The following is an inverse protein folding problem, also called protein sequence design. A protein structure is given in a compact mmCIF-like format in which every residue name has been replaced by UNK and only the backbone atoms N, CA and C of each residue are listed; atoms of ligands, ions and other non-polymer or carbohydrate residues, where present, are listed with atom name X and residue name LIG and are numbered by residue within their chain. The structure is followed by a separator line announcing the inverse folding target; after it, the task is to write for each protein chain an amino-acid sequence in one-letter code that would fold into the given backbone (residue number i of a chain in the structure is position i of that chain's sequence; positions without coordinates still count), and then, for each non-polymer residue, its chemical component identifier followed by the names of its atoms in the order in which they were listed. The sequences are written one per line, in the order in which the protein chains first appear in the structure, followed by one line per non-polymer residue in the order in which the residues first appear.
data_IF_254317106649
#
_entry.id   IF_254317106649
#
_cell.length_a   1.000
_cell.length_b   1.000
_cell.length_c   1.000
_cell.angle_alpha   90.00
_cell.angle_beta   90.00
_cell.angle_gamma   90.00
#
_symmetry.space_group_name_H-M   'P 1'
#
loop_
_entity.id
_entity.type
_entity.pdbx_description
1 polymer ?
#
# COMPACT_ATOMS: atom_id res chain seq x y z
N UNK A 1 -28.25 -35.52 -62.76
CA UNK A 1 -27.27 -34.82 -62.27
C UNK A 1 -27.63 -34.20 -60.50
N UNK A 2 -28.62 -34.41 -60.21
CA UNK A 2 -28.46 -34.04 -58.64
C UNK A 2 -27.78 -34.75 -57.46
N UNK A 3 -28.05 -36.38 -57.80
CA UNK A 3 -27.05 -37.27 -56.51
C UNK A 3 -25.32 -36.91 -56.21
N UNK A 4 -25.16 -36.10 -57.52
CA UNK A 4 -23.63 -36.00 -57.09
C UNK A 4 -24.25 -34.36 -56.55
N UNK A 5 -24.44 -33.68 -56.46
CA UNK A 5 -23.99 -32.48 -56.08
C UNK A 5 -24.85 -32.35 -54.64
N UNK A 6 -25.71 -33.02 -54.30
CA UNK A 6 -26.06 -33.85 -52.77
C UNK A 6 -24.70 -34.77 -52.25
N UNK A 7 -23.85 -35.20 -53.00
CA UNK A 7 -22.87 -35.73 -52.11
C UNK A 7 -21.77 -34.85 -51.66
N UNK A 8 -21.46 -33.99 -52.50
CA UNK A 8 -20.50 -32.84 -52.76
C UNK A 8 -21.15 -31.74 -51.70
N UNK A 9 -22.55 -31.24 -50.81
CA UNK A 9 -23.07 -31.17 -50.18
C UNK A 9 -22.96 -31.65 -48.81
N UNK A 10 -23.04 -33.15 -48.90
CA UNK A 10 -22.82 -33.69 -47.61
C UNK A 10 -21.74 -33.55 -46.92
N UNK A 11 -20.23 -33.68 -47.63
CA UNK A 11 -19.27 -33.68 -47.32
C UNK A 11 -18.91 -32.06 -46.99
N UNK A 12 -19.02 -31.36 -47.72
CA UNK A 12 -19.05 -29.65 -47.30
C UNK A 12 -19.60 -29.60 -45.72
N UNK A 13 -20.96 -30.31 -45.87
CA UNK A 13 -21.60 -30.00 -44.06
C UNK A 13 -21.14 -30.78 -42.96
N UNK A 14 -20.38 -32.00 -43.29
CA UNK A 14 -19.72 -32.97 -42.38
C UNK A 14 -18.79 -32.43 -42.29
N UNK A 15 -17.58 -31.74 -43.04
CA UNK A 15 -16.03 -30.98 -42.75
C UNK A 15 -16.28 -30.09 -41.87
N UNK A 16 -17.40 -29.13 -42.12
CA UNK A 16 -18.34 -27.98 -41.70
C UNK A 16 -17.95 -28.34 -40.09
N UNK A 17 -18.95 -29.47 -39.74
CA UNK A 17 -19.82 -30.20 -38.62
C UNK A 17 -18.53 -29.69 -37.91
N UNK A 18 -17.68 -31.14 -38.63
CA UNK A 18 -16.02 -31.24 -37.51
C UNK A 18 -15.79 -29.60 -37.10
N UNK A 19 -15.37 -29.28 -37.80
CA UNK A 19 -14.92 -27.66 -37.22
C UNK A 19 -15.73 -26.80 -36.42
N UNK A 20 -17.19 -27.01 -36.26
CA UNK A 20 -17.84 -26.50 -35.29
C UNK A 20 -17.51 -27.15 -33.80
N UNK A 21 -17.65 -28.37 -34.13
CA UNK A 21 -17.35 -29.14 -33.02
C UNK A 21 -16.15 -29.42 -32.09
N UNK A 22 -15.05 -29.16 -33.17
CA UNK A 22 -13.70 -28.72 -32.34
C UNK A 22 -13.90 -26.81 -31.77
N UNK A 23 -14.90 -26.21 -32.29
CA UNK A 23 -14.52 -25.08 -31.54
C UNK A 23 -15.32 -25.26 -30.57
N UNK A 24 -16.47 -25.91 -30.57
CA UNK A 24 -17.38 -25.74 -29.57
C UNK A 24 -16.45 -25.97 -28.37
N UNK A 25 -15.79 -27.25 -28.53
CA UNK A 25 -14.69 -28.01 -27.46
C UNK A 25 -13.99 -26.78 -26.93
N UNK A 26 -13.29 -26.28 -27.33
CA UNK A 26 -12.54 -25.46 -27.38
C UNK A 26 -12.59 -24.21 -26.54
N UNK A 27 -14.25 -24.04 -26.45
CA UNK A 27 -14.75 -22.93 -26.08
C UNK A 27 -15.23 -22.98 -24.70
N UNK A 28 -15.29 -24.77 -24.33
CA UNK A 28 -15.97 -25.60 -23.25
C UNK A 28 -15.18 -25.03 -22.01
N UNK A 29 -13.67 -25.59 -22.73
CA UNK A 29 -12.02 -25.94 -21.90
C UNK A 29 -12.28 -24.38 -21.23
N UNK A 30 -12.02 -23.36 -22.26
CA UNK A 30 -11.90 -22.04 -22.12
C UNK A 30 -12.46 -21.13 -20.88
N UNK A 31 -13.90 -21.67 -20.89
CA UNK A 31 -14.52 -21.74 -19.53
C UNK A 31 -14.92 -22.19 -18.62
N UNK A 32 -14.14 -23.40 -18.45
CA UNK A 32 -14.06 -24.17 -17.85
C UNK A 32 -12.23 -23.07 -16.92
N UNK A 33 -11.35 -22.90 -17.17
CA UNK A 33 -10.48 -22.39 -16.86
C UNK A 33 -10.78 -20.61 -16.39
N UNK A 34 -11.29 -19.92 -17.03
CA UNK A 34 -11.70 -18.98 -16.70
C UNK A 34 -12.66 -19.07 -15.85
N UNK A 35 -13.60 -20.62 -15.16
CA UNK A 35 -14.30 -20.33 -14.10
C UNK A 35 -13.47 -20.61 -12.88
N UNK A 36 -12.18 -21.46 -13.25
CA UNK A 36 -11.29 -21.58 -11.97
C UNK A 36 -10.54 -20.33 -11.53
N UNK A 37 -10.18 -19.43 -12.76
CA UNK A 37 -9.76 -18.21 -12.23
C UNK A 37 -10.49 -17.22 -11.47
N UNK A 38 -11.76 -17.31 -11.81
CA UNK A 38 -12.79 -16.51 -11.60
C UNK A 38 -13.08 -16.98 -9.55
N UNK A 39 -12.90 -18.20 -9.44
CA UNK A 39 -13.07 -18.67 -7.95
C UNK A 39 -11.78 -18.54 -7.19
N UNK A 40 -10.62 -18.47 -8.04
CA UNK A 40 -9.23 -18.22 -7.26
C UNK A 40 -9.52 -16.53 -6.71
N UNK A 41 -9.33 -15.63 -7.83
CA UNK A 41 -9.50 -14.24 -7.55
C UNK A 41 -10.79 -14.05 -6.40
N UNK A 42 -12.11 -14.53 -6.41
CA UNK A 42 -13.28 -14.47 -5.56
C UNK A 42 -12.12 -14.45 -4.28
N UNK A 43 -12.10 -15.65 -4.36
CA UNK A 43 -11.48 -16.05 -3.21
C UNK A 43 -10.41 -14.97 -2.39
N UNK A 44 -9.47 -14.55 -3.38
CA UNK A 44 -8.53 -13.74 -3.01
C UNK A 44 -9.14 -12.13 -1.96
N UNK A 45 -9.95 -11.63 -2.70
CA UNK A 45 -10.81 -11.01 -2.82
C UNK A 45 -11.34 -10.85 -1.33
N UNK A 46 -11.77 -12.14 -0.73
CA UNK A 46 -12.82 -12.28 -0.15
C UNK A 46 -11.52 -12.16 1.21
N UNK A 47 -10.70 -12.73 1.07
CA UNK A 47 -9.61 -12.54 2.29
C UNK A 47 -8.81 -10.92 2.16
N UNK A 48 -8.79 -10.24 1.60
CA UNK A 48 -8.52 -8.67 1.52
C UNK A 48 -9.73 -8.30 2.33
N UNK A 49 -10.89 -7.97 1.66
CA UNK A 49 -11.94 -7.85 2.71
C UNK A 49 -11.95 -7.70 3.70
N UNK A 50 -11.73 -9.52 4.03
CA UNK A 50 -11.64 -9.74 5.82
C UNK A 50 -10.94 -9.05 6.42
N UNK A 51 -9.38 -9.20 6.25
CA UNK A 51 -8.50 -7.91 6.40
C UNK A 51 -8.58 -6.70 6.63
N UNK A 52 -9.68 -6.00 5.80
CA UNK A 52 -9.81 -4.53 5.57
C UNK A 52 -10.51 -4.38 6.82
N UNK A 53 -11.86 -5.40 6.91
CA UNK A 53 -13.06 -4.64 8.00
C UNK A 53 -11.93 -5.36 9.59
N UNK A 54 -11.29 -6.19 9.63
CA UNK A 54 -10.23 -6.32 10.55
C UNK A 54 -9.38 -5.29 11.40
N UNK A 55 -9.16 -4.35 10.29
CA UNK A 55 -8.19 -3.53 10.41
C UNK A 55 -9.14 -2.18 11.00
N UNK A 56 -10.67 -1.43 10.17
CA UNK A 56 -11.30 -1.17 9.90
C UNK A 56 -12.20 -1.13 11.58
N UNK A 57 -12.53 -2.17 11.86
CA UNK A 57 -13.14 -2.88 13.33
C UNK A 57 -12.32 -2.50 14.50
N UNK A 58 -11.17 -1.94 14.27
CA UNK A 58 -10.64 -1.67 15.61
C UNK A 58 -10.79 0.00 15.62
N UNK A 59 -11.83 0.28 16.31
CA UNK A 59 -12.37 1.20 16.61
C UNK A 59 -11.47 1.55 17.97
N UNK A 60 -10.39 1.47 18.22
CA UNK A 60 -9.86 1.38 19.80
C UNK A 60 -9.93 3.51 19.72
N UNK A 61 -10.14 3.87 20.65
CA UNK A 61 -10.11 5.28 20.91
C UNK A 61 -8.58 5.45 20.26
N UNK A 62 -8.30 6.60 19.02
CA UNK A 62 -6.67 6.78 19.22
C UNK A 62 -6.97 8.12 19.12
N UNK A 63 -5.96 8.58 20.00
CA UNK A 63 -5.23 9.74 20.31
C UNK A 63 -4.21 10.32 19.41
N UNK A 64 -4.55 11.70 18.82
CA UNK A 64 -3.70 11.97 17.92
C UNK A 64 -2.89 12.47 18.59
N UNK A 65 -1.16 12.72 18.09
CA UNK A 65 -0.34 12.98 18.03
C UNK A 65 -0.34 14.71 18.58
N UNK A 66 -1.54 15.49 17.89
CA UNK A 66 -2.02 16.56 18.62
C UNK A 66 -2.69 17.02 19.34
N UNK A 67 -3.22 16.14 19.65
CA UNK A 67 -4.36 15.98 20.76
C UNK A 67 -3.44 15.96 22.50
N UNK A 68 -2.60 14.95 22.04
CA UNK A 68 -1.79 14.97 23.16
C UNK A 68 -0.32 16.23 23.18
N UNK A 69 0.08 16.56 22.45
CA UNK A 69 0.37 17.69 22.76
C UNK A 69 -0.07 18.78 23.36
N UNK A 70 -1.56 18.62 22.89
CA UNK A 70 -2.39 19.85 23.71
C UNK A 70 -2.72 19.52 25.12
N UNK A 71 -2.61 18.39 25.35
CA UNK A 71 -2.66 18.08 26.56
C UNK A 71 -1.48 17.99 27.49
N UNK A 72 -0.37 18.41 26.87
CA UNK A 72 1.17 18.10 27.43
C UNK A 72 1.18 19.91 28.12
N UNK A 73 0.70 20.96 26.36
CA UNK A 73 0.77 22.39 26.72
C UNK A 73 -0.44 23.31 27.83
N UNK A 74 -1.57 22.12 27.68
CA UNK A 74 -3.21 22.76 28.31
C UNK A 74 -2.89 22.35 29.38
N UNK A 75 -2.96 21.06 30.15
CA UNK A 75 -3.18 20.10 31.37
C UNK A 75 -1.51 20.50 32.34
N UNK A 76 -0.66 19.80 31.42
CA UNK A 76 0.46 20.07 32.09
C UNK A 76 1.38 20.59 32.30
N UNK A 77 0.65 21.83 31.85
CA UNK A 77 1.56 23.24 31.57
C UNK A 77 2.86 23.58 30.97
N UNK A 78 3.17 22.31 30.27
CA UNK A 78 4.44 22.21 29.61
C UNK A 78 4.94 23.03 28.43
N UNK A 79 5.52 24.08 28.65
CA UNK A 79 5.94 25.14 27.42
C UNK A 79 6.43 24.16 26.07
N UNK A 80 5.80 23.38 25.15
CA UNK A 80 6.51 22.83 23.88
C UNK A 80 7.17 23.36 23.23
N UNK A 81 6.70 24.90 22.85
CA UNK A 81 7.19 25.67 22.40
C UNK A 81 9.28 25.90 22.60
N UNK A 82 9.45 25.72 24.04
CA UNK A 82 10.83 25.44 24.07
C UNK A 82 11.18 24.98 22.88
N UNK A 83 11.08 23.48 22.46
CA UNK A 83 11.57 23.12 21.73
C UNK A 83 11.94 23.18 20.41
N UNK A 84 10.97 24.42 19.55
CA UNK A 84 11.63 25.01 18.82
C UNK A 84 12.71 25.83 19.35
N UNK A 85 12.54 26.70 20.02
CA UNK A 85 13.89 27.86 20.73
C UNK A 85 15.24 26.80 20.98
N UNK A 86 15.30 25.76 21.15
CA UNK A 86 16.42 24.20 21.62
C UNK A 86 16.71 23.91 20.10
N UNK A 87 16.17 23.81 19.27
CA UNK A 87 16.21 23.13 18.28
C UNK A 87 16.71 24.04 16.63
N UNK A 88 15.77 25.15 16.87
CA UNK A 88 15.72 25.78 15.49
C UNK A 88 16.77 27.20 15.77
N UNK A 89 17.23 27.42 17.36
CA UNK A 89 17.33 28.92 17.05
C UNK A 89 19.40 28.63 17.51
N UNK A 90 19.30 27.41 17.67
CA UNK A 90 21.00 26.30 17.43
C UNK A 90 21.51 27.04 16.55
N UNK A 91 22.22 28.16 16.26
CA UNK A 91 23.29 28.57 15.43
C UNK A 91 23.99 27.47 15.03
N UNK A 92 24.74 27.40 15.68
CA UNK A 92 26.14 26.00 15.32
C UNK A 92 25.19 24.79 15.33
N UNK A 93 24.33 24.15 15.58
CA UNK A 93 23.50 22.89 15.21
C UNK A 93 22.64 23.15 13.53
N UNK A 94 22.16 24.24 13.10
CA UNK A 94 21.46 24.61 12.09
C UNK A 94 22.96 24.76 11.29
N UNK A 95 24.40 25.28 11.46
CA UNK A 95 25.27 25.68 10.34
C UNK A 95 26.00 24.10 10.23
N UNK A 96 25.64 23.31 11.34
CA UNK A 96 26.25 21.56 10.72
C UNK A 96 25.11 20.86 10.22
N UNK A 97 23.89 21.30 10.17
CA UNK A 97 22.93 20.57 9.63
C UNK A 97 22.45 21.20 7.70
N UNK A 98 23.22 22.17 7.74
CA UNK A 98 24.01 23.04 6.49
C UNK A 98 24.22 22.20 5.42
N UNK A 99 25.63 21.95 6.63
CA UNK A 99 26.90 21.33 5.68
C UNK A 99 26.36 20.14 5.46
N UNK A 100 26.17 18.95 6.66
CA UNK A 100 26.42 17.78 6.44
C UNK A 100 25.01 17.26 5.89
N UNK A 101 23.68 17.64 5.99
CA UNK A 101 22.66 17.25 5.67
C UNK A 101 21.93 16.21 6.70
N UNK A 102 21.40 15.09 6.68
CA UNK A 102 20.88 14.17 7.20
C UNK A 102 21.85 13.60 8.09
N UNK A 103 21.40 13.16 9.16
CA UNK A 103 22.48 12.53 10.26
C UNK A 103 22.13 12.81 11.61
N UNK A 104 22.73 12.33 12.60
CA UNK A 104 22.10 12.59 13.73
C UNK A 104 23.18 13.49 14.48
N UNK A 105 22.93 14.45 15.44
CA UNK A 105 23.18 15.53 15.61
C UNK A 105 23.15 15.63 17.27
N UNK A 106 24.44 15.58 18.27
CA UNK A 106 24.31 16.32 19.61
C UNK A 106 23.46 17.59 19.52
N UNK A 107 22.94 17.74 20.83
CA UNK A 107 22.94 19.24 21.12
C UNK A 107 23.35 19.13 22.70
N UNK A 108 24.44 20.41 22.52
CA UNK A 108 25.73 20.36 23.12
C UNK A 108 25.04 20.81 24.81
N UNK A 109 25.01 20.00 26.02
CA UNK A 109 25.01 20.13 27.19
C UNK A 109 23.71 19.84 27.53
N UNK A 110 22.85 18.69 26.65
CA UNK A 110 21.32 18.81 26.96
C UNK A 110 21.43 16.73 27.47
N UNK A 111 22.22 16.04 26.60
CA UNK A 111 22.18 14.63 26.79
C UNK A 111 21.28 13.97 25.72
N UNK A 112 21.09 14.33 24.59
CA UNK A 112 20.39 14.24 23.71
C UNK A 112 20.70 14.52 22.01
N UNK A 113 20.29 13.73 21.32
CA UNK A 113 20.75 13.93 19.83
C UNK A 113 19.24 14.00 18.90
N UNK A 114 19.57 15.19 18.05
CA UNK A 114 18.56 15.58 16.71
C UNK A 114 18.85 13.84 15.71
N UNK A 115 17.61 13.51 15.09
CA UNK A 115 17.85 13.19 14.08
C UNK A 115 17.45 13.91 12.81
N UNK A 116 17.93 13.89 11.90
CA UNK A 116 17.42 14.93 11.18
C UNK A 116 17.74 14.05 9.40
N UNK A 117 16.31 14.49 9.02
CA UNK A 117 16.22 13.61 7.32
C UNK A 117 15.27 14.67 6.41
N UNK A 118 15.96 15.31 5.15
CA UNK A 118 15.64 16.12 4.41
C UNK A 118 15.34 17.52 5.22
N UNK A 119 16.38 18.08 5.69
CA UNK A 119 16.00 19.55 6.65
C UNK A 119 14.84 19.21 7.92
N UNK A 120 14.23 18.05 8.28
CA UNK A 120 13.42 17.73 9.08
C UNK A 120 13.62 16.89 10.51
N UNK A 121 13.82 17.43 11.86
CA UNK A 121 13.91 16.83 12.64
C UNK A 121 12.45 15.73 12.37
N UNK A 122 13.07 14.34 12.41
CA UNK A 122 12.41 12.80 12.41
C UNK A 122 11.85 12.69 13.74
N UNK A 123 13.40 12.75 14.61
CA UNK A 123 12.71 12.26 16.16
C UNK A 123 13.98 12.95 17.13
N UNK A 124 13.94 12.45 18.41
CA UNK A 124 14.96 12.85 19.23
C UNK A 124 15.20 11.43 19.69
N UNK A 125 16.54 11.29 20.38
CA UNK A 125 17.06 10.02 20.90
C UNK A 125 18.10 10.94 22.45
N UNK A 126 18.43 9.97 23.11
CA UNK A 126 19.12 9.78 23.99
C UNK A 126 20.71 9.89 23.21
N UNK A 127 21.50 10.57 24.67
CA UNK A 127 22.70 10.17 24.78
C UNK A 127 23.01 9.27 25.45
N UNK A 128 23.32 7.84 24.97
CA UNK A 128 24.23 6.73 26.06
C UNK A 128 25.30 6.86 26.48
#
# INVERSE_FOLDING_TARGET
MSNRKEQEELKYLESKKVLLEAQLENLRDRKGQVGKEISLVSSKLNSVNQRIQALKGRSDLIVSEHAMLRYLERVEQLDVAILNRIIAEDEELQSVVKTLGNGIFPVKGRGFKLVIKDNVVETITLDD
#
